data_IF_439757726417
#
_entry.id   IF_439757726417
#
_cell.length_a   1.000
_cell.length_b   1.000
_cell.length_c   1.000
_cell.angle_alpha   90.00
_cell.angle_beta   90.00
_cell.angle_gamma   90.00
#
_symmetry.space_group_name_H-M   'P 1'
#
loop_
_entity.id
_entity.type
_entity.pdbx_description
1 polymer ?
#
# COMPACT_ATOMS: atom_id res chain seq x y z
N UNK A 1 -1.03 21.44 5.89
CA UNK A 1 -1.98 22.37 6.90
C UNK A 1 -3.51 22.24 6.35
N UNK A 2 -4.16 22.81 5.04
CA UNK A 2 -4.99 22.91 4.61
C UNK A 2 -6.13 21.65 3.89
N UNK A 3 -5.29 20.85 3.82
CA UNK A 3 -5.93 19.42 3.95
C UNK A 3 -6.30 18.66 4.96
N UNK A 4 -5.70 18.76 5.91
CA UNK A 4 -5.82 17.81 6.90
C UNK A 4 -7.18 18.74 8.00
N UNK A 5 -7.22 19.85 8.12
CA UNK A 5 -8.15 20.39 7.98
C UNK A 5 -9.53 20.10 7.62
N UNK A 6 -9.45 20.02 6.32
CA UNK A 6 -10.70 19.82 5.48
C UNK A 6 -10.99 18.15 5.85
N UNK A 7 -10.06 17.58 6.12
CA UNK A 7 -10.63 15.87 6.18
C UNK A 7 -10.97 16.10 7.68
N UNK A 8 -10.25 16.60 8.84
CA UNK A 8 -10.97 16.81 9.85
C UNK A 8 -12.81 17.32 10.28
N UNK A 9 -12.67 18.32 9.37
CA UNK A 9 -14.16 19.05 9.01
C UNK A 9 -15.08 18.30 8.70
N UNK A 10 -14.82 17.63 7.39
CA UNK A 10 -15.84 16.38 6.80
C UNK A 10 -15.59 15.36 7.90
N UNK A 11 -14.77 14.47 8.71
CA UNK A 11 -15.48 13.86 9.56
C UNK A 11 -15.95 14.30 10.44
N UNK A 12 -16.22 15.17 11.15
CA UNK A 12 -16.86 15.69 12.27
C UNK A 12 -18.39 16.09 11.65
N UNK A 13 -18.51 17.09 10.48
CA UNK A 13 -19.47 17.18 10.13
C UNK A 13 -20.75 15.73 9.29
N UNK A 14 -19.55 14.76 9.26
CA UNK A 14 -20.48 13.47 8.77
C UNK A 14 -21.13 12.74 10.19
N UNK A 15 -20.01 12.46 11.65
CA UNK A 15 -20.35 11.79 12.65
C UNK A 15 -21.27 12.70 12.90
N UNK A 16 -21.52 13.96 13.22
CA UNK A 16 -22.61 14.69 13.93
C UNK A 16 -23.99 14.61 12.84
N UNK A 17 -23.65 15.04 11.58
CA UNK A 17 -25.08 14.62 10.69
C UNK A 17 -25.63 13.32 10.63
N UNK A 18 -24.92 11.77 10.61
CA UNK A 18 -25.52 10.81 10.93
C UNK A 18 -26.35 10.58 12.31
N UNK A 19 -25.55 10.90 13.72
CA UNK A 19 -26.16 10.79 14.90
C UNK A 19 -27.16 12.11 14.50
N UNK A 20 -27.52 13.38 14.18
CA UNK A 20 -28.23 13.83 14.07
C UNK A 20 -30.13 13.03 13.37
N UNK A 21 -29.29 12.70 12.50
CA UNK A 21 -30.27 11.93 11.36
C UNK A 21 -31.19 10.84 12.49
N UNK A 22 -29.83 10.02 12.98
CA UNK A 22 -30.33 8.95 14.11
C UNK A 22 -31.19 9.35 15.07
N UNK A 23 -31.21 10.30 15.95
CA UNK A 23 -31.74 11.00 17.21
C UNK A 23 -33.12 11.66 16.36
N UNK A 24 -32.88 12.14 14.96
CA UNK A 24 -34.42 12.68 14.52
C UNK A 24 -35.45 11.54 13.86
N UNK A 25 -34.81 10.79 14.03
CA UNK A 25 -35.90 8.95 13.31
C UNK A 25 -36.16 8.41 14.20
N UNK A 26 -35.30 8.76 15.59
CA UNK A 26 -35.83 8.10 16.85
C UNK A 26 -37.08 9.18 17.21
N UNK A 27 -36.69 10.48 17.32
CA UNK A 27 -38.07 11.43 17.89
C UNK A 27 -39.38 11.46 17.35
N UNK A 28 -39.19 10.90 16.24
CA UNK A 28 -40.43 11.03 14.84
C UNK A 28 -41.18 9.57 15.57
N UNK A 29 -40.77 8.66 16.18
CA UNK A 29 -41.62 7.62 16.77
C UNK A 29 -42.30 8.27 17.94
N UNK A 30 -43.90 7.34 17.91
CA UNK A 30 -44.45 7.40 18.72
C UNK A 30 -43.95 6.83 20.37
N UNK A 31 -43.85 7.66 21.64
CA UNK A 31 -43.29 7.85 22.61
C UNK A 31 -43.60 5.98 23.06
N UNK A 32 -45.42 6.21 23.57
CA UNK A 32 -46.41 4.79 23.70
C UNK A 32 -45.69 3.79 23.05
N UNK A 33 -45.31 4.05 21.83
CA UNK A 33 -44.60 2.40 20.91
C UNK A 33 -43.40 2.15 21.12
N UNK A 34 -42.54 2.66 21.75
CA UNK A 34 -41.16 2.65 21.66
C UNK A 34 -41.40 2.08 23.27
N UNK A 35 -42.13 1.98 24.14
CA UNK A 35 -42.19 1.34 25.26
C UNK A 35 -42.84 0.12 25.69
N UNK A 36 -43.60 -0.32 24.27
CA UNK A 36 -44.14 -1.89 24.17
C UNK A 36 -43.00 -2.61 23.54
N UNK A 37 -42.86 -4.20 23.63
CA UNK A 37 -41.66 -4.90 22.77
C UNK A 37 -42.17 -5.01 21.76
N UNK A 38 -41.44 -4.70 20.96
CA UNK A 38 -41.52 -4.41 19.41
C UNK A 38 -42.25 -5.95 19.22
N UNK A 39 -43.24 -6.07 18.23
CA UNK A 39 -43.73 -7.11 17.73
C UNK A 39 -42.51 -7.42 16.95
N UNK A 40 -42.46 -8.71 17.13
CA UNK A 40 -41.33 -9.86 15.61
C UNK A 40 -41.76 -9.61 14.74
N UNK A 41 -41.49 -8.78 13.79
CA UNK A 41 -41.20 -8.85 12.47
C UNK A 41 -41.88 -9.80 11.79
N UNK A 42 -42.96 -9.97 10.99
CA UNK A 42 -43.70 -10.97 10.04
C UNK A 42 -42.61 -11.66 9.62
N UNK A 43 -42.97 -13.10 9.76
CA UNK A 43 -41.97 -14.41 9.30
C UNK A 43 -41.54 -14.35 7.63
N UNK A 44 -41.21 -13.68 6.68
CA UNK A 44 -40.69 -14.06 5.31
C UNK A 44 -39.77 -15.09 4.95
N UNK A 45 -40.72 -15.97 3.79
CA UNK A 45 -39.51 -16.84 2.88
C UNK A 45 -38.46 -16.42 3.10
N UNK A 46 -37.52 -16.88 2.79
CA UNK A 46 -35.84 -16.61 3.06
C UNK A 46 -35.29 -17.59 1.72
N UNK A 47 -34.35 -16.30 1.32
CA UNK A 47 -33.41 -16.50 -0.05
C UNK A 47 -33.28 -17.97 -0.28
N UNK A 48 -32.31 -18.24 0.69
CA UNK A 48 -31.46 -19.66 1.12
C UNK A 48 -33.05 -21.09 1.16
N UNK A 49 -33.84 -20.81 0.88
CA UNK A 49 -35.19 -21.69 0.70
C UNK A 49 -35.42 -21.90 -0.49
N UNK A 50 -34.86 -20.63 -1.42
CA UNK A 50 -34.95 -21.06 -3.05
C UNK A 50 -33.79 -22.40 -3.65
N UNK A 51 -32.81 -22.01 -2.75
CA UNK A 51 -31.22 -23.22 -2.97
C UNK A 51 -32.02 -24.39 -2.14
N UNK A 52 -32.63 -25.28 -2.56
CA UNK A 52 -33.21 -26.45 -2.25
C UNK A 52 -31.90 -27.29 -2.03
N UNK A 53 -31.33 -27.69 -3.11
CA UNK A 53 -29.83 -28.81 -2.47
C UNK A 53 -28.84 -28.25 -1.22
N UNK A 54 -28.45 -27.24 -0.73
CA UNK A 54 -27.73 -26.81 0.43
C UNK A 54 -28.56 -26.67 1.33
N UNK A 55 -30.08 -26.77 1.45
CA UNK A 55 -30.93 -26.46 2.43
C UNK A 55 -31.41 -27.70 2.81
N UNK A 56 -31.49 -28.71 2.23
CA UNK A 56 -31.98 -29.98 2.28
C UNK A 56 -30.83 -30.88 3.05
N UNK A 57 -29.57 -30.62 3.13
CA UNK A 57 -28.70 -31.13 4.13
C UNK A 57 -28.09 -30.51 5.33
N UNK A 58 -29.04 -29.41 5.46
CA UNK A 58 -28.87 -28.43 6.81
C UNK A 58 -29.65 -29.18 7.82
N UNK A 59 -29.23 -29.50 9.56
CA UNK A 59 -29.70 -30.43 10.60
C UNK A 59 -31.21 -29.01 11.34
N UNK A 60 -31.84 -29.59 11.17
CA UNK A 60 -32.63 -28.81 11.88
C UNK A 60 -32.68 -27.53 13.02
N UNK A 61 -31.50 -27.78 13.47
CA UNK A 61 -30.89 -26.59 14.62
C UNK A 61 -30.70 -25.32 13.44
N UNK A 62 -29.72 -25.59 12.16
CA UNK A 62 -29.35 -24.88 11.22
C UNK A 62 -30.50 -24.12 10.61
N UNK A 63 -31.65 -25.46 10.44
CA UNK A 63 -32.71 -24.06 9.39
C UNK A 63 -33.19 -23.05 10.47
N UNK A 64 -33.45 -23.29 11.81
CA UNK A 64 -34.20 -22.44 12.95
C UNK A 64 -33.14 -20.92 12.75
N UNK A 65 -31.48 -21.74 13.08
CA UNK A 65 -30.67 -20.16 13.03
C UNK A 65 -30.88 -19.29 11.71
N UNK A 66 -30.64 -20.18 10.72
CA UNK A 66 -30.50 -19.51 9.03
C UNK A 66 -31.76 -18.57 9.06
N UNK A 67 -33.14 -19.27 9.53
CA UNK A 67 -33.97 -18.81 9.74
C UNK A 67 -34.41 -17.42 10.21
N UNK A 68 -33.62 -17.45 11.73
CA UNK A 68 -33.94 -16.22 12.75
C UNK A 68 -32.57 -15.49 12.29
N UNK A 69 -31.44 -15.67 11.21
CA UNK A 69 -30.70 -14.58 11.00
C UNK A 69 -30.67 -13.94 9.83
N UNK A 70 -31.65 -14.24 8.63
CA UNK A 70 -32.31 -13.89 7.67
C UNK A 70 -33.27 -13.49 7.56
N UNK A 71 -33.98 -12.86 8.79
CA UNK A 71 -35.47 -12.33 9.44
C UNK A 71 -35.15 -10.84 9.17
N UNK A 72 -33.67 -10.39 9.71
CA UNK A 72 -33.19 -9.73 9.57
C UNK A 72 -32.20 -9.18 9.33
N UNK A 73 -32.19 -8.78 7.56
CA UNK A 73 -31.16 -8.97 6.59
C UNK A 73 -30.70 -7.67 7.28
N UNK A 74 -30.81 -6.50 7.22
CA UNK A 74 -30.33 -4.66 7.62
C UNK A 74 -29.22 -5.36 8.43
N UNK A 75 -29.54 -6.19 9.48
CA UNK A 75 -28.89 -6.27 11.12
C UNK A 75 -27.24 -7.49 10.63
N UNK A 76 -28.17 -8.53 9.60
CA UNK A 76 -26.86 -8.92 9.28
C UNK A 76 -26.01 -8.76 8.51
N UNK A 77 -26.34 -7.52 7.07
CA UNK A 77 -25.45 -7.14 6.20
C UNK A 77 -24.63 -6.08 6.78
N UNK A 78 -25.34 -5.55 8.30
CA UNK A 78 -23.60 -4.66 9.24
C UNK A 78 -22.97 -5.47 9.64
N UNK A 79 -23.01 -6.43 10.04
CA UNK A 79 -21.89 -7.32 10.78
C UNK A 79 -21.27 -7.70 9.94
N UNK A 80 -22.14 -8.36 8.66
CA UNK A 80 -20.51 -9.21 7.58
C UNK A 80 -19.97 -7.80 7.05
N UNK A 81 -20.47 -6.85 6.52
CA UNK A 81 -19.50 -5.89 6.35
C UNK A 81 -18.55 -5.32 6.61
N UNK A 82 -18.66 -5.23 8.61
CA UNK A 82 -18.05 -5.08 9.13
C UNK A 82 -16.89 -5.93 9.74
N UNK A 83 -17.34 -6.92 10.01
CA UNK A 83 -16.00 -8.20 9.82
C UNK A 83 -15.09 -8.46 8.74
N UNK A 84 -16.20 -8.26 7.34
CA UNK A 84 -15.01 -8.06 6.27
C UNK A 84 -14.27 -6.81 5.91
N UNK A 85 -14.80 -5.57 6.32
CA UNK A 85 -13.76 -4.50 6.32
C UNK A 85 -12.73 -4.79 6.98
N UNK A 86 -12.93 -4.95 8.77
CA UNK A 86 -11.49 -5.36 9.28
C UNK A 86 -10.68 -6.67 8.66
N UNK A 87 -10.80 -7.69 8.29
CA UNK A 87 -10.34 -8.42 7.28
C UNK A 87 -9.82 -8.66 6.44
N UNK A 88 -10.33 -7.31 5.77
CA UNK A 88 -9.98 -6.67 4.10
C UNK A 88 -8.75 -5.75 4.62
N UNK A 89 -8.68 -4.86 5.70
CA UNK A 89 -8.06 -3.76 6.15
C UNK A 89 -6.45 -5.03 6.24
N UNK A 90 -6.40 -5.90 7.42
CA UNK A 90 -5.49 -6.28 7.89
C UNK A 90 -4.80 -7.38 6.36
N UNK A 91 -5.50 -7.71 5.71
CA UNK A 91 -4.72 -8.75 4.48
C UNK A 91 -4.47 -7.22 3.64
N UNK A 92 -5.18 -6.37 3.48
CA UNK A 92 -4.02 -5.15 2.96
C UNK A 92 -2.37 -4.49 3.68
N UNK A 93 -3.30 -4.69 4.81
CA UNK A 93 -1.34 -4.26 5.72
C UNK A 93 -0.61 -5.20 5.42
N UNK A 94 -0.94 -7.02 5.32
CA UNK A 94 0.36 -7.77 5.22
C UNK A 94 0.52 -7.95 3.49
N UNK A 95 -0.56 -7.53 2.12
CA UNK A 95 -0.12 -7.66 1.12
C UNK A 95 0.65 -6.59 1.24
N UNK A 96 1.16 -5.19 1.36
CA UNK A 96 1.60 -4.19 1.65
C UNK A 96 3.22 -4.69 2.36
N UNK A 97 3.01 -4.99 3.64
CA UNK A 97 4.24 -5.72 3.85
C UNK A 97 4.96 -6.22 3.00
N UNK A 98 4.06 -7.56 2.79
CA UNK A 98 5.09 -8.38 1.84
C UNK A 98 5.58 -7.43 0.46
N UNK A 99 5.03 -6.90 -0.24
CA UNK A 99 5.52 -6.63 -1.40
C UNK A 99 6.60 -5.68 -1.07
N UNK A 100 6.69 -5.00 0.34
CA UNK A 100 8.09 -4.31 0.55
C UNK A 100 8.97 -5.05 0.72
N UNK A 101 8.73 -6.04 1.03
CA UNK A 101 10.03 -7.08 2.06
C UNK A 101 10.57 -7.74 0.41
N UNK A 102 9.38 -8.40 -0.46
CA UNK A 102 10.22 -8.60 -1.90
C UNK A 102 10.80 -7.40 -2.98
N UNK A 103 10.30 -6.08 -2.59
CA UNK A 103 11.06 -4.91 -3.26
C UNK A 103 12.70 -4.91 -2.81
N UNK A 104 12.73 -4.69 -1.47
CA UNK A 104 14.22 -4.71 -0.67
C UNK A 104 14.54 -5.69 -0.87
N UNK A 105 14.61 -6.93 -0.98
CA UNK A 105 15.25 -8.28 -1.11
C UNK A 105 16.02 -7.98 -2.64
N UNK A 106 14.85 -7.74 -3.50
CA UNK A 106 15.57 -7.86 -4.74
C UNK A 106 16.47 -6.71 -5.11
N UNK A 107 16.09 -5.30 -4.28
CA UNK A 107 16.87 -3.94 -4.42
C UNK A 107 18.36 -4.11 -4.29
N UNK A 108 18.14 -4.68 -2.70
CA UNK A 108 19.43 -5.15 -1.87
C UNK A 108 20.31 -6.17 -1.97
N UNK A 109 19.90 -7.16 -2.80
CA UNK A 109 20.17 -8.69 -2.77
C UNK A 109 20.63 -8.63 -4.58
N UNK A 110 19.78 -8.25 -5.00
CA UNK A 110 20.21 -8.80 -6.88
C UNK A 110 20.80 -7.55 -7.42
N UNK A 111 20.34 -6.23 -7.04
CA UNK A 111 20.79 -4.99 -7.92
C UNK A 111 22.14 -4.15 -7.35
N UNK A 112 21.59 -4.04 -6.29
CA UNK A 112 22.74 -3.23 -5.41
C UNK A 112 23.69 -4.56 -4.28
N UNK A 113 25.31 -4.14 -4.97
CA UNK A 113 26.13 -4.95 -4.67
C UNK A 113 26.95 -4.52 -3.55
N UNK A 114 26.85 -3.12 -2.92
CA UNK A 114 27.21 -2.32 -2.21
C UNK A 114 26.67 -2.06 -0.68
N UNK A 115 27.38 -2.31 0.48
CA UNK A 115 26.88 -2.46 1.90
C UNK A 115 26.91 -1.07 2.34
N UNK A 116 27.51 0.15 1.42
CA UNK A 116 27.58 1.27 2.23
C UNK A 116 27.62 2.35 1.29
N UNK A 117 26.53 3.70 1.20
CA UNK A 117 26.22 4.69 0.08
C UNK A 117 26.37 5.96 1.59
N UNK A 118 27.40 6.85 1.01
CA UNK A 118 27.58 8.06 1.69
C UNK A 118 27.36 8.99 0.83
N UNK A 119 26.48 10.16 0.94
CA UNK A 119 26.41 11.45 0.26
C UNK A 119 27.40 12.29 1.13
N UNK A 120 28.14 13.31 0.41
CA UNK A 120 28.72 13.98 0.41
C UNK A 120 28.18 15.56 -0.58
N UNK A 121 27.83 16.63 -0.07
CA UNK A 121 27.89 17.72 -0.79
C UNK A 121 28.87 18.67 -1.29
N UNK A 122 30.49 18.16 -1.02
CA UNK A 122 31.37 19.04 -1.05
C UNK A 122 32.14 17.80 -2.61
N UNK A 123 32.11 17.99 -3.02
CA UNK A 123 33.17 17.47 -4.02
C UNK A 123 34.96 17.09 -3.23
N UNK A 124 35.17 18.37 -3.09
CA UNK A 124 36.53 17.97 -2.09
C UNK A 124 36.53 16.65 -1.30
N UNK A 125 35.19 16.40 -0.43
CA UNK A 125 35.17 15.19 -0.14
C UNK A 125 35.14 13.49 -0.48
N UNK A 126 34.96 13.75 -1.50
CA UNK A 126 34.99 12.53 -2.67
C UNK A 126 36.88 11.95 -3.09
N UNK A 127 37.78 13.54 -2.83
CA UNK A 127 38.95 13.59 -3.48
C UNK A 127 39.84 13.29 -2.14
N UNK A 128 39.84 13.59 -1.23
CA UNK A 128 40.39 13.92 0.12
C UNK A 128 39.64 14.33 1.33
N UNK A 129 40.21 13.98 2.65
CA UNK A 129 39.72 13.81 4.16
C UNK A 129 38.90 12.97 4.95
N UNK A 130 38.57 12.73 5.70
CA UNK A 130 38.42 11.39 6.80
C UNK A 130 37.54 10.86 6.10
N UNK A 131 36.50 11.09 5.12
CA UNK A 131 35.42 10.07 4.53
C UNK A 131 36.14 9.47 3.19
N UNK A 132 36.53 9.81 2.81
CA UNK A 132 37.80 9.56 1.23
C UNK A 132 38.40 8.33 2.01
N UNK A 133 39.41 8.72 3.22
CA UNK A 133 40.55 8.52 4.08
C UNK A 133 39.58 6.54 4.53
N UNK A 134 38.55 7.13 5.43
CA UNK A 134 37.77 5.94 5.88
C UNK A 134 37.38 5.02 4.60
N UNK A 135 36.85 5.24 3.05
CA UNK A 135 36.49 4.19 2.18
C UNK A 135 37.49 3.87 1.46
N UNK A 136 38.90 4.65 0.97
CA UNK A 136 39.35 4.65 0.47
C UNK A 136 40.68 3.92 1.20
N UNK A 137 41.45 3.83 2.24
CA UNK A 137 42.72 3.53 3.04
C UNK A 137 42.37 3.01 4.15
N UNK A 138 40.83 2.03 4.08
CA UNK A 138 40.79 1.77 5.37
C UNK A 138 40.91 0.14 5.23
N UNK A 139 41.26 -0.89 5.77
CA UNK A 139 41.33 -2.66 5.62
C UNK A 139 39.53 -3.10 5.59
N UNK A 140 38.88 -2.26 6.04
CA UNK A 140 37.91 -2.79 6.63
C UNK A 140 36.64 -2.70 5.45
N UNK A 141 37.42 -1.52 4.20
CA UNK A 141 36.52 -1.49 2.93
C UNK A 141 36.96 -2.08 1.83
N UNK A 142 36.51 -3.03 1.09
CA UNK A 142 37.39 -3.83 -0.15
C UNK A 142 37.17 -3.39 -1.28
N UNK A 143 36.26 -2.71 -1.79
CA UNK A 143 36.22 -2.01 -2.56
C UNK A 143 35.43 -0.86 -2.71
N UNK A 144 35.44 0.52 -3.17
CA UNK A 144 34.89 1.87 -3.22
C UNK A 144 34.77 2.67 -4.44
N UNK A 145 33.28 2.61 -4.94
CA UNK A 145 33.42 3.47 -6.35
C UNK A 145 32.59 5.02 -5.63
N UNK A 146 33.25 6.13 -6.13
CA UNK A 146 32.27 7.15 -6.06
C UNK A 146 31.07 7.57 -8.02
N UNK A 147 30.07 8.34 -6.84
CA UNK A 147 29.47 8.28 -8.31
C UNK A 147 28.77 9.85 -7.84
N UNK A 148 28.33 10.33 -8.74
CA UNK A 148 27.66 11.75 -9.26
C UNK A 148 26.22 11.07 -9.09
N UNK A 149 25.73 12.28 -8.87
CA UNK A 149 24.03 11.79 -8.23
C UNK A 149 23.73 13.41 -8.37
N UNK A 150 22.68 13.67 -9.55
CA UNK A 150 21.64 14.48 -9.71
C UNK A 150 20.57 14.69 -9.59
N UNK A 151 19.45 15.16 -9.25
CA UNK A 151 17.87 15.14 -9.37
C UNK A 151 17.47 16.60 -10.05
N UNK A 152 16.94 16.47 -11.10
CA UNK A 152 15.89 17.35 -11.52
C UNK A 152 14.13 16.89 -11.25
N UNK A 153 13.40 17.92 -11.77
CA UNK A 153 11.73 17.72 -12.08
C UNK A 153 11.92 18.17 -13.34
N UNK A 154 11.27 17.56 -14.19
CA UNK A 154 11.14 17.52 -15.64
C UNK A 154 9.42 17.32 -15.45
N UNK A 155 8.77 18.07 -16.81
CA UNK A 155 7.31 18.13 -17.06
C UNK A 155 7.13 17.13 -18.52
N UNK A 156 6.57 15.99 -17.60
CA UNK A 156 6.26 14.51 -18.53
C UNK A 156 4.85 14.76 -19.19
N UNK A 157 4.27 14.02 -20.08
CA UNK A 157 3.11 14.00 -20.50
C UNK A 157 2.00 13.53 -19.82
N UNK A 158 2.27 12.76 -18.08
CA UNK A 158 1.46 12.97 -17.14
C UNK A 158 1.53 13.55 -15.84
N UNK A 159 2.22 14.85 -16.16
CA UNK A 159 2.41 15.49 -14.93
C UNK A 159 4.13 15.72 -14.67
N UNK A 160 4.49 16.50 -13.41
CA UNK A 160 6.41 16.47 -12.90
C UNK A 160 6.38 15.11 -12.61
N UNK A 161 7.85 14.82 -13.55
CA UNK A 161 8.45 13.92 -12.65
C UNK A 161 9.88 13.83 -12.48
N UNK A 162 10.39 12.99 -11.29
CA UNK A 162 11.87 13.44 -10.58
C UNK A 162 12.58 12.95 -11.74
N UNK A 163 13.59 13.09 -12.22
CA UNK A 163 14.52 12.12 -12.87
C UNK A 163 15.95 12.57 -12.42
N UNK A 164 16.19 11.60 -12.16
CA UNK A 164 17.71 10.83 -11.27
C UNK A 164 18.94 10.87 -12.56
N UNK A 165 19.63 11.45 -12.57
CA UNK A 165 21.06 11.54 -13.46
C UNK A 165 21.99 10.75 -12.15
N UNK A 166 22.74 9.52 -12.53
CA UNK A 166 23.95 8.85 -11.62
C UNK A 166 24.84 8.54 -12.93
N UNK A 167 25.50 9.23 -12.89
CA UNK A 167 27.29 8.52 -13.46
C UNK A 167 28.48 8.51 -12.71
N UNK A 168 29.16 7.11 -12.56
CA UNK A 168 29.70 6.40 -11.68
C UNK A 168 31.27 7.19 -12.58
N UNK A 169 32.19 7.69 -11.72
CA UNK A 169 33.64 7.85 -12.03
C UNK A 169 34.12 6.80 -12.93
N UNK A 170 34.07 5.37 -12.42
CA UNK A 170 34.31 4.55 -13.31
C UNK A 170 33.43 3.49 -13.94
N UNK A 171 33.21 3.31 -14.99
CA UNK A 171 32.39 2.54 -16.01
C UNK A 171 32.37 1.03 -15.51
N UNK A 172 33.78 0.40 -15.59
CA UNK A 172 34.36 -0.78 -15.57
C UNK A 172 34.03 -1.69 -14.70
N UNK A 173 34.11 -0.59 -12.94
CA UNK A 173 34.29 -1.38 -11.87
C UNK A 173 32.46 -1.02 -11.42
N UNK A 174 31.76 -0.15 -12.17
CA UNK A 174 30.20 0.04 -11.38
C UNK A 174 29.41 -1.10 -11.78
N UNK A 175 29.94 -2.39 -12.77
CA UNK A 175 29.10 -3.84 -12.64
C UNK A 175 29.13 -4.71 -11.44
N UNK A 176 30.02 -3.84 -10.68
CA UNK A 176 30.54 -4.88 -9.17
C UNK A 176 29.49 -4.31 -8.22
N UNK A 177 28.92 -3.15 -8.42
CA UNK A 177 28.08 -2.21 -7.55
C UNK A 177 27.06 -2.66 -7.70
N UNK A 178 26.72 -2.22 -8.99
CA UNK A 178 25.09 -2.49 -9.15
C UNK A 178 25.27 -3.36 -10.54
N UNK A 179 24.32 -4.63 -10.42
CA UNK A 179 23.79 -4.99 -11.55
C UNK A 179 22.79 -4.89 -12.43
N UNK A 180 22.80 -4.12 -13.46
CA UNK A 180 21.84 -3.50 -14.79
C UNK A 180 21.48 -4.65 -15.89
N UNK A 181 20.18 -5.21 -15.51
CA UNK A 181 19.63 -6.60 -16.39
C UNK A 181 18.38 -5.83 -16.73
N UNK A 182 17.34 -6.69 -17.91
CA UNK A 182 16.57 -6.20 -18.34
C UNK A 182 14.98 -6.82 -17.87
N UNK A 183 14.34 -6.12 -17.03
CA UNK A 183 13.28 -7.13 -16.15
C UNK A 183 12.42 -8.29 -16.99
N UNK A 184 12.26 -8.15 -18.36
CA UNK A 184 11.48 -9.48 -18.79
C UNK A 184 12.75 -10.42 -19.10
N UNK A 185 13.70 -9.90 -19.89
CA UNK A 185 14.69 -11.52 -20.48
C UNK A 185 15.97 -11.36 -19.57
N UNK A 186 16.20 -10.57 -18.24
CA UNK A 186 16.92 -10.55 -17.79
C UNK A 186 18.57 -10.60 -18.23
N UNK A 187 18.63 -10.19 -19.33
CA UNK A 187 19.64 -10.25 -20.28
C UNK A 187 20.37 -8.67 -19.52
N UNK A 188 21.71 -9.17 -19.24
CA UNK A 188 23.10 -8.08 -18.74
C UNK A 188 22.92 -6.78 -19.53
N UNK A 189 22.66 -5.45 -19.31
CA UNK A 189 22.87 -4.49 -20.51
C UNK A 189 23.89 -3.87 -19.56
N UNK A 190 25.33 -3.95 -20.01
CA UNK A 190 26.64 -3.25 -19.21
C UNK A 190 26.51 -2.02 -19.93
N UNK A 191 26.88 -1.02 -19.04
CA UNK A 191 26.77 0.65 -19.00
C UNK A 191 28.05 0.48 -19.84
N UNK A 192 28.19 1.11 -20.85
CA UNK A 192 29.22 1.92 -21.52
C UNK A 192 29.84 2.99 -21.70
N UNK A 193 31.14 3.05 -22.32
CA UNK A 193 32.01 4.74 -21.82
C UNK A 193 30.70 5.58 -22.78
N UNK A 194 30.18 5.67 -23.96
CA UNK A 194 28.93 6.48 -24.27
C UNK A 194 27.56 6.51 -24.29
N UNK A 195 27.35 4.62 -23.21
CA UNK A 195 26.08 4.88 -23.47
C UNK A 195 25.38 5.32 -22.35
N UNK A 196 24.12 5.78 -22.53
CA UNK A 196 22.86 5.86 -21.39
C UNK A 196 21.97 4.62 -21.12
N UNK A 197 22.00 4.10 -19.83
CA UNK A 197 20.71 3.27 -19.48
C UNK A 197 19.54 4.06 -18.81
N UNK A 198 18.99 4.09 -19.24
CA UNK A 198 17.63 4.61 -18.40
C UNK A 198 16.97 3.20 -17.63
N UNK A 199 16.75 3.55 -16.89
CA UNK A 199 15.97 2.61 -16.04
C UNK A 199 14.22 3.02 -15.70
N UNK A 200 13.30 2.06 -15.57
CA UNK A 200 11.99 2.43 -15.59
C UNK A 200 11.38 2.46 -13.83
N UNK A 201 11.79 3.85 -13.62
CA UNK A 201 11.60 3.91 -12.05
C UNK A 201 9.74 3.99 -12.14
N UNK A 202 8.97 3.11 -11.86
CA UNK A 202 7.27 3.11 -11.99
C UNK A 202 7.04 4.22 -11.36
N UNK A 203 6.01 5.39 -12.60
CA UNK A 203 4.87 5.99 -12.35
C UNK A 203 3.86 5.81 -13.38
N UNK A 204 3.49 4.45 -13.14
CA UNK A 204 2.12 4.33 -14.15
C UNK A 204 1.28 4.91 -12.84
N UNK A 205 0.40 5.97 -12.70
CA UNK A 205 -0.73 5.81 -12.30
C UNK A 205 -1.77 4.76 -12.83
N UNK A 206 -2.51 3.45 -11.50
CA UNK A 206 -3.37 3.03 -12.66
C UNK A 206 -4.92 3.74 -13.03
N UNK A 207 -4.81 3.31 -14.21
CA UNK A 207 -6.16 3.82 -14.90
C UNK A 207 -6.97 2.06 -15.32
#
# INVERSE_FOLDING_TARGET
MSQALLAGGTLILLTVGITALACRTTLQENPAALMLPRAPKAGKRILLERITPLWRRLPFSWKVTCRNLLRYKKRFWMTVIGVAGCTSLLVAGFGISDSLNSIITKQYGDIYHYDMMTIVTKQEATESGPVYDYLYNNENVTDSLTVAMESTRQDGPDGEMDVYLMVPQAVDKFAEFADLHERLSRKAVPLGQQGVVVNERWPRPWV
#
